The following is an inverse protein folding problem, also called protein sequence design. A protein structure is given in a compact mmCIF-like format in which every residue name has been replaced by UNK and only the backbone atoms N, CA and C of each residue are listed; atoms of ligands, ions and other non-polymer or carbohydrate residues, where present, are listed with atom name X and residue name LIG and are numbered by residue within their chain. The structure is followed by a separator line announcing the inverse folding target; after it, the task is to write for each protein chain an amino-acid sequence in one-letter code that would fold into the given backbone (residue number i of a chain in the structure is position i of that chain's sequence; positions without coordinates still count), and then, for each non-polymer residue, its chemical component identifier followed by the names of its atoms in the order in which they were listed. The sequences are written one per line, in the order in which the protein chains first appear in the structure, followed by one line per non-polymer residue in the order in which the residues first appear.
data_IF_069353138611
#
_entry.id   IF_069353138611
#
_cell.length_a   1.000
_cell.length_b   1.000
_cell.length_c   1.000
_cell.angle_alpha   90.00
_cell.angle_beta   90.00
_cell.angle_gamma   90.00
#
_symmetry.space_group_name_H-M   'P 1'
#
loop_
_entity.id
_entity.type
_entity.pdbx_description
1 polymer ?
#
# COMPACT_ATOMS: atom_id res chain seq x y z
N UNK A 1 -6.68 -19.77 -2.24
CA UNK A 1 -6.25 -20.14 -3.85
C UNK A 1 -5.16 -19.79 -4.52
N UNK A 2 -4.15 -20.29 -5.01
CA UNK A 2 -3.03 -19.54 -5.65
C UNK A 2 -2.83 -17.89 -6.09
N UNK A 3 -4.29 -17.61 -6.80
CA UNK A 3 -4.26 -16.30 -6.99
C UNK A 3 -4.53 -15.31 -5.90
N UNK A 4 -5.19 -15.83 -4.95
CA UNK A 4 -5.40 -14.68 -3.82
C UNK A 4 -3.94 -14.81 -2.71
N UNK A 5 -3.10 -15.54 -2.83
CA UNK A 5 -1.38 -15.53 -2.70
C UNK A 5 -0.86 -14.55 -3.13
N UNK A 6 -1.06 -14.75 -4.88
CA UNK A 6 -0.39 -13.35 -5.41
C UNK A 6 -0.54 -12.51 -5.22
N UNK A 7 -1.85 -11.88 -5.08
CA UNK A 7 -2.07 -10.32 -4.25
C UNK A 7 -2.21 -10.03 -3.52
N UNK A 8 -1.75 -10.69 -2.57
CA UNK A 8 -1.53 -10.67 -1.11
C UNK A 8 0.09 -10.31 -1.19
N UNK A 9 1.34 -10.96 -2.00
CA UNK A 9 2.54 -10.41 -1.94
C UNK A 9 2.36 -9.60 -2.67
N UNK A 10 1.35 -8.81 -3.64
CA UNK A 10 1.53 -7.83 -4.34
C UNK A 10 1.27 -6.64 -3.66
N UNK A 11 0.32 -7.25 -2.36
CA UNK A 11 0.46 -5.99 -1.44
C UNK A 11 1.18 -5.82 -0.78
N UNK A 12 1.69 -6.31 -0.37
CA UNK A 12 3.13 -6.62 0.30
C UNK A 12 4.32 -5.84 -0.54
N UNK A 13 4.73 -6.14 -1.71
CA UNK A 13 5.37 -5.22 -2.51
C UNK A 13 4.94 -3.78 -2.57
N UNK A 14 3.41 -3.27 -2.44
CA UNK A 14 3.02 -1.94 -2.90
C UNK A 14 3.91 -1.43 -1.48
N UNK A 15 3.48 -1.63 0.27
CA UNK A 15 4.01 -1.38 0.90
C UNK A 15 5.31 -1.33 1.12
N UNK A 16 5.78 -2.28 0.72
CA UNK A 16 7.88 -1.84 0.71
C UNK A 16 8.01 -0.97 -0.31
N UNK A 17 7.37 -0.70 -1.30
CA UNK A 17 7.66 0.32 -2.51
C UNK A 17 7.44 1.90 -1.60
N UNK A 18 5.93 1.94 -1.17
CA UNK A 18 6.00 3.22 -0.35
C UNK A 18 6.48 3.52 0.58
N UNK A 19 7.19 2.79 1.03
CA UNK A 19 8.60 2.76 2.28
C UNK A 19 9.70 3.25 1.51
N UNK A 20 10.14 2.59 1.07
CA UNK A 20 11.48 2.84 -0.32
C UNK A 20 11.16 4.09 -0.76
N UNK A 21 9.90 4.86 -1.17
CA UNK A 21 10.10 6.08 -1.85
C UNK A 21 10.40 6.85 -0.60
N UNK A 22 9.75 7.05 0.59
CA UNK A 22 10.03 7.96 1.77
C UNK A 22 11.57 7.92 1.88
N UNK A 23 11.55 7.00 2.10
CA UNK A 23 13.24 6.72 2.26
C UNK A 23 14.10 7.09 1.35
N UNK A 24 14.24 7.57 -0.24
CA UNK A 24 14.57 8.05 -0.55
C UNK A 24 14.34 9.28 -1.49
N UNK A 25 12.65 9.43 -1.22
CA UNK A 25 12.62 11.14 -1.55
C UNK A 25 12.60 12.23 0.04
N UNK A 26 12.44 11.57 1.20
CA UNK A 26 11.44 12.38 1.63
C UNK A 26 10.01 11.98 1.78
N UNK A 27 9.26 12.61 2.94
CA UNK A 27 8.10 12.59 3.28
C UNK A 27 7.28 13.54 2.29
N UNK A 28 7.70 14.96 1.97
CA UNK A 28 6.83 15.60 1.45
C UNK A 28 6.95 15.22 -0.01
N UNK A 29 7.94 15.43 -0.30
CA UNK A 29 8.57 14.69 -1.75
C UNK A 29 8.07 13.50 -2.61
N UNK A 30 7.63 12.62 -1.45
CA UNK A 30 6.86 11.35 -2.07
C UNK A 30 5.31 11.48 -1.64
N UNK A 31 4.72 12.34 -1.08
CA UNK A 31 3.32 12.44 -0.91
C UNK A 31 2.21 11.79 -2.17
N UNK A 32 2.75 12.19 -3.00
CA UNK A 32 1.98 11.92 -4.87
C UNK A 32 1.75 10.57 -5.06
N UNK A 33 3.49 10.11 -4.53
CA UNK A 33 3.29 8.53 -4.95
C UNK A 33 2.81 7.63 -3.82
N UNK A 34 2.66 8.35 -2.82
CA UNK A 34 2.11 7.60 -1.51
C UNK A 34 0.45 7.41 -1.87
N UNK A 35 0.13 8.52 -2.45
CA UNK A 35 -1.38 8.79 -2.35
C UNK A 35 -1.75 7.56 -3.32
N UNK A 36 -1.31 7.63 -4.90
CA UNK A 36 -1.00 6.83 -5.82
C UNK A 36 -1.20 5.15 -5.75
N UNK A 37 -0.25 4.95 -4.76
CA UNK A 37 0.10 3.99 -4.29
C UNK A 37 -0.77 3.07 -3.51
N UNK A 38 -1.35 4.11 -2.44
CA UNK A 38 -2.78 3.71 -1.83
C UNK A 38 -4.01 3.69 -2.29
N UNK A 39 -4.06 4.18 -3.28
CA UNK A 39 -5.00 4.28 -4.40
C UNK A 39 -4.83 2.88 -5.02
N UNK A 40 -4.27 2.34 -5.57
CA UNK A 40 -4.06 1.35 -5.97
C UNK A 40 -4.21 -0.08 -5.15
N UNK A 41 -3.59 0.02 -3.83
CA UNK A 41 -3.76 -0.97 -3.34
C UNK A 41 -5.06 -1.16 -2.43
N UNK A 42 -5.74 0.17 -2.19
CA UNK A 42 -7.37 -0.05 -2.23
C UNK A 42 -8.41 -0.78 -3.37
N UNK A 43 -7.88 -0.17 -4.27
CA UNK A 43 -8.66 -1.01 -5.40
C UNK A 43 -8.21 -2.58 -5.11
N UNK A 44 -7.36 -2.76 -5.02
CA UNK A 44 -6.36 -4.40 -5.36
C UNK A 44 -7.62 -5.01 -3.94
N UNK A 45 -7.74 -4.26 -2.94
CA UNK A 45 -8.39 -4.62 -1.69
C UNK A 45 -9.36 -5.20 -2.16
N UNK A 46 -10.42 -4.23 -2.47
CA UNK A 46 -11.55 -4.38 -2.73
C UNK A 46 -12.68 -5.32 -3.69
N UNK A 47 -11.52 -4.96 -5.23
CA UNK A 47 -11.71 -5.48 -6.09
C UNK A 47 -11.44 -7.30 -5.96
N UNK A 48 -10.47 -7.88 -4.89
CA UNK A 48 -10.37 -9.20 -4.68
C UNK A 48 -11.38 -9.40 -3.58
N UNK A 49 -12.63 -8.81 -2.82
CA UNK A 49 -13.13 -8.89 -1.67
C UNK A 49 -12.42 -9.40 -0.61
N UNK A 50 -11.05 -8.61 -0.58
CA UNK A 50 -10.01 -8.95 0.84
C UNK A 50 -10.65 -8.21 2.14
N UNK A 51 -9.83 -8.16 3.57
CA UNK A 51 -10.74 -7.48 4.39
C UNK A 51 -10.36 -5.88 4.26
N UNK A 52 -10.81 -5.34 4.89
CA UNK A 52 -10.87 -3.62 4.54
C UNK A 52 -9.76 -3.34 5.77
N UNK A 53 -9.40 -3.93 6.88
CA UNK A 53 -8.60 -3.69 7.65
C UNK A 53 -7.17 -3.45 7.29
N UNK A 54 -7.08 -4.10 5.82
CA UNK A 54 -5.72 -4.08 5.54
C UNK A 54 -5.43 -2.47 4.92
N UNK A 55 -6.31 -1.55 4.47
CA UNK A 55 -6.13 -0.46 3.89
C UNK A 55 -5.50 0.27 5.13
N UNK A 56 -5.98 0.01 5.85
CA UNK A 56 -5.77 0.74 7.58
C UNK A 56 -4.13 0.18 7.58
N UNK A 57 -4.19 -0.76 7.38
CA UNK A 57 -2.79 -1.26 7.08
C UNK A 57 -1.38 -0.86 6.37
N UNK A 58 -1.97 -0.39 5.17
CA UNK A 58 -1.25 0.22 4.95
C UNK A 58 -0.96 2.15 5.15
N UNK A 59 -1.47 2.30 5.41
CA UNK A 59 -1.49 3.72 6.10
C UNK A 59 -0.51 3.66 7.11
N UNK A 60 -1.20 2.93 8.17
CA UNK A 60 -0.03 2.94 9.39
C UNK A 60 1.38 2.29 9.15
N UNK A 61 1.91 1.04 8.22
CA UNK A 61 2.89 0.59 8.03
C UNK A 61 3.71 2.35 7.27
N UNK A 62 2.67 2.90 5.98
CA UNK A 62 3.44 3.80 5.46
C UNK A 62 3.43 5.00 6.25
N UNK A 63 3.44 5.19 7.27
CA UNK A 63 3.21 6.74 8.33
C UNK A 63 2.42 7.32 8.21
N UNK A 64 1.50 7.51 7.22
CA UNK A 64 0.67 8.31 6.51
C UNK A 64 -0.21 9.08 8.12
N UNK A 65 -0.68 8.32 8.80
CA UNK A 65 -1.16 8.49 9.74
C UNK A 65 -0.36 9.61 11.40
N UNK A 66 0.13 10.32 10.82
CA UNK A 66 0.86 10.89 11.96
C UNK A 66 0.32 12.28 11.52
#
# INVERSE_FOLDING_TARGET
MKTEYLIKETLKGLIATAKEKVFVLGEEEAKEDLKKLREVYEELVLFWGLEEELIDEFDEKVGILK
#
